data_IF_560510764524
#
_entry.id   IF_560510764524
#
_cell.length_a   1.000
_cell.length_b   1.000
_cell.length_c   1.000
_cell.angle_alpha   90.00
_cell.angle_beta   90.00
_cell.angle_gamma   90.00
#
_symmetry.space_group_name_H-M   'P 1'
#
loop_
_entity.id
_entity.type
_entity.pdbx_description
1 polymer ?
#
# COMPACT_ATOMS: atom_id res chain seq x y z
N UNK A 1 -10.91 -4.95 -15.20
CA UNK A 1 -10.30 -6.28 -15.04
C UNK A 1 -9.72 -6.61 -14.24
N UNK A 2 -10.02 -7.85 -13.68
CA UNK A 2 -8.78 -8.38 -13.18
C UNK A 2 -7.78 -9.76 -13.76
N UNK A 3 -7.32 -9.83 -13.60
CA UNK A 3 -6.05 -10.91 -14.40
C UNK A 3 -4.93 -11.58 -12.76
N UNK A 4 -5.88 -12.66 -13.05
CA UNK A 4 -5.94 -13.60 -11.56
C UNK A 4 -4.67 -14.93 -12.23
N UNK A 5 -5.59 -15.73 -11.13
CA UNK A 5 -4.19 -17.17 -11.00
C UNK A 5 -4.18 -17.88 -12.40
N UNK A 6 -5.28 -17.71 -12.94
CA UNK A 6 -5.19 -18.29 -14.58
C UNK A 6 -4.50 -18.02 -15.51
N UNK A 7 -3.98 -16.71 -15.21
CA UNK A 7 -3.15 -16.16 -16.31
C UNK A 7 -1.33 -16.62 -15.51
N UNK A 8 -1.41 -16.43 -14.51
CA UNK A 8 -0.02 -16.82 -13.70
C UNK A 8 0.20 -18.30 -13.81
N UNK A 9 -1.16 -19.23 -13.85
CA UNK A 9 -0.49 -20.35 -14.25
C UNK A 9 -0.07 -21.05 -15.54
N UNK A 10 0.11 -20.25 -16.29
CA UNK A 10 -0.15 -20.64 -17.52
C UNK A 10 1.37 -19.36 -18.40
N UNK A 11 2.04 -18.99 -17.59
CA UNK A 11 2.87 -17.83 -17.88
C UNK A 11 3.74 -17.57 -16.84
N UNK A 12 4.79 -17.71 -17.03
CA UNK A 12 6.37 -16.95 -16.10
C UNK A 12 5.73 -14.94 -16.26
N UNK A 13 5.08 -14.95 -15.26
CA UNK A 13 5.00 -13.35 -15.15
C UNK A 13 6.36 -12.21 -14.60
N UNK A 14 6.70 -11.74 -15.29
CA UNK A 14 7.47 -10.51 -14.51
C UNK A 14 7.12 -9.02 -14.81
N UNK A 15 6.84 -8.76 -13.32
CA UNK A 15 6.45 -6.93 -13.43
C UNK A 15 7.35 -6.31 -12.73
N UNK A 16 7.78 -5.06 -13.83
CA UNK A 16 8.67 -4.03 -13.40
C UNK A 16 7.44 -2.87 -12.91
N UNK A 17 7.82 -2.35 -11.73
CA UNK A 17 6.97 -1.75 -11.37
C UNK A 17 8.05 0.34 -11.94
N UNK A 18 9.02 0.16 -11.93
CA UNK A 18 9.19 1.32 -12.55
C UNK A 18 9.34 1.65 -13.74
N UNK A 19 9.54 0.64 -14.88
CA UNK A 19 9.29 0.17 -15.85
C UNK A 19 7.52 0.36 -16.63
N UNK A 20 6.78 0.35 -15.47
CA UNK A 20 5.46 -0.21 -15.87
C UNK A 20 5.31 -1.25 -16.79
N UNK A 21 6.25 -2.10 -16.91
CA UNK A 21 5.51 -3.45 -17.69
C UNK A 21 5.32 -4.67 -17.21
N UNK A 22 4.58 -5.80 -17.46
CA UNK A 22 4.64 -6.74 -17.23
C UNK A 22 5.18 -7.76 -18.46
N UNK A 23 5.66 -8.34 -18.81
CA UNK A 23 6.28 -9.41 -19.40
C UNK A 23 6.07 -10.93 -19.09
N UNK A 24 5.24 -11.48 -20.20
CA UNK A 24 4.61 -13.07 -19.85
C UNK A 24 5.63 -13.98 -20.84
N UNK A 25 5.83 -15.25 -20.04
CA UNK A 25 6.91 -15.89 -21.07
C UNK A 25 6.55 -17.73 -20.62
N UNK A 26 6.69 -18.22 -22.06
CA UNK A 26 6.37 -19.48 -21.80
C UNK A 26 6.96 -19.91 -20.72
N UNK A 27 6.61 -21.16 -20.33
CA UNK A 27 6.92 -21.73 -18.97
C UNK A 27 8.06 -22.55 -19.25
N UNK A 28 8.10 -23.19 -20.35
CA UNK A 28 9.52 -23.87 -20.95
C UNK A 28 10.59 -23.46 -21.34
N UNK A 29 9.95 -21.69 -21.76
CA UNK A 29 11.17 -21.15 -22.51
C UNK A 29 11.79 -19.75 -21.18
N UNK A 30 11.02 -19.65 -20.39
CA UNK A 30 11.64 -19.16 -19.07
C UNK A 30 12.89 -19.82 -18.31
N UNK A 31 13.79 -19.04 -17.81
CA UNK A 31 15.37 -19.22 -16.96
C UNK A 31 15.29 -18.41 -15.93
N UNK A 32 15.54 -18.74 -14.67
CA UNK A 32 15.71 -17.91 -13.83
C UNK A 32 16.97 -16.98 -13.67
N UNK A 33 17.90 -17.20 -14.81
CA UNK A 33 19.29 -16.48 -14.63
C UNK A 33 18.80 -14.96 -14.37
N UNK A 34 19.63 -14.39 -13.69
CA UNK A 34 19.42 -12.73 -13.24
C UNK A 34 18.06 -12.56 -12.61
N UNK A 35 17.31 -13.41 -12.11
CA UNK A 35 15.69 -12.64 -11.77
C UNK A 35 15.53 -12.10 -10.28
N UNK A 36 16.69 -12.45 -9.79
CA UNK A 36 17.01 -12.47 -8.55
C UNK A 36 17.24 -13.58 -7.56
N UNK A 37 16.56 -12.99 -6.15
CA UNK A 37 16.31 -13.88 -4.94
C UNK A 37 14.97 -14.76 -5.23
N UNK A 38 15.41 -16.22 -5.25
CA UNK A 38 14.24 -16.84 -5.17
C UNK A 38 13.52 -17.00 -3.55
N UNK A 39 12.26 -17.07 -3.34
CA UNK A 39 11.43 -16.93 -2.34
C UNK A 39 10.25 -17.48 -2.69
N UNK A 40 10.79 -19.23 -1.72
CA UNK A 40 9.44 -20.45 -2.34
C UNK A 40 8.00 -19.70 -1.46
N UNK A 41 7.37 -20.39 -2.48
CA UNK A 41 5.52 -20.18 -2.35
C UNK A 41 4.95 -21.27 -2.18
N UNK A 42 4.04 -21.54 -1.09
CA UNK A 42 2.51 -22.94 -1.14
C UNK A 42 1.46 -21.66 -1.68
N UNK A 43 0.58 -22.37 -2.35
CA UNK A 43 -0.74 -22.39 -2.33
C UNK A 43 -1.80 -22.25 -1.23
N UNK A 44 -2.64 -21.38 -0.71
CA UNK A 44 -3.40 -21.23 0.04
C UNK A 44 -4.71 -20.71 -1.10
N UNK A 45 -5.56 -22.15 -1.58
CA UNK A 45 -6.17 -22.18 -2.93
C UNK A 45 -5.92 -21.48 -4.01
N UNK A 46 -5.50 -20.56 -3.91
CA UNK A 46 -5.03 -20.23 -5.64
C UNK A 46 -4.11 -18.55 -4.99
N UNK A 47 -3.83 -18.35 -4.07
CA UNK A 47 -3.42 -17.42 -3.61
C UNK A 47 -2.00 -17.93 -2.90
N UNK A 48 -0.94 -17.75 -3.48
CA UNK A 48 1.04 -17.99 -2.92
C UNK A 48 1.17 -17.65 -1.41
N UNK A 49 0.99 -17.96 -0.54
CA UNK A 49 1.56 -17.50 0.48
C UNK A 49 3.11 -17.84 0.53
N UNK A 50 3.43 -17.16 1.56
CA UNK A 50 4.55 -16.72 1.85
C UNK A 50 5.48 -16.59 2.75
N UNK A 51 7.00 -17.17 3.37
CA UNK A 51 7.07 -17.72 4.83
C UNK A 51 7.46 -16.11 5.22
N UNK A 52 7.83 -14.91 6.08
CA UNK A 52 8.41 -13.92 6.33
C UNK A 52 8.02 -13.90 7.79
N UNK A 53 9.20 -12.75 8.41
CA UNK A 53 9.03 -12.19 9.54
C UNK A 53 8.65 -10.47 9.57
N UNK A 54 7.97 -10.59 11.16
CA UNK A 54 7.97 -8.80 11.32
C UNK A 54 7.84 -9.11 12.61
N UNK A 55 8.68 -8.00 13.33
CA UNK A 55 8.75 -7.84 14.79
C UNK A 55 9.48 -9.18 15.10
N UNK A 56 10.61 -9.81 14.51
CA UNK A 56 11.12 -11.43 15.35
C UNK A 56 9.87 -12.29 15.15
N UNK A 57 8.64 -12.01 15.00
CA UNK A 57 7.69 -13.03 14.64
C UNK A 57 7.65 -13.64 13.30
N UNK A 58 7.75 -15.26 13.27
CA UNK A 58 7.69 -15.18 12.19
C UNK A 58 6.02 -15.85 11.89
N UNK A 59 5.99 -15.79 10.76
CA UNK A 59 4.57 -15.81 10.25
C UNK A 59 4.82 -16.33 8.46
N UNK A 60 3.24 -16.61 8.09
CA UNK A 60 2.87 -16.94 6.79
C UNK A 60 1.91 -15.25 6.15
N UNK A 61 2.25 -15.55 5.17
CA UNK A 61 1.55 -14.13 4.10
C UNK A 61 1.18 -14.04 2.76
N UNK A 62 0.23 -13.93 2.65
CA UNK A 62 -0.27 -13.81 1.09
C UNK A 62 0.61 -12.93 -0.04
N UNK A 63 0.57 -13.46 -0.63
CA UNK A 63 1.10 -11.91 -2.16
C UNK A 63 -0.25 -11.61 -2.47
N UNK A 64 -0.42 -10.48 -2.40
CA UNK A 64 -1.49 -9.53 -3.31
C UNK A 64 -1.09 -8.53 -4.05
N UNK A 65 -0.84 -9.05 -5.43
CA UNK A 65 -0.45 -7.69 -5.98
C UNK A 65 -1.60 -6.41 -6.57
N UNK A 66 -3.04 -6.92 -6.08
CA UNK A 66 -3.71 -5.40 -6.18
C UNK A 66 -4.41 -4.86 -4.65
N UNK A 67 -3.35 -5.47 -3.81
CA UNK A 67 -3.33 -4.16 -2.92
C UNK A 67 -2.15 -3.07 -3.07
N UNK A 68 -2.82 -1.79 -2.10
CA UNK A 68 -1.65 -0.84 -2.16
C UNK A 68 -0.79 -0.79 -1.33
N UNK A 69 -1.36 -1.46 -0.17
CA UNK A 69 -0.19 -1.23 1.06
C UNK A 69 1.07 -2.24 0.92
N UNK A 70 1.95 -1.89 1.71
CA UNK A 70 3.44 -2.44 1.73
C UNK A 70 2.71 -3.68 2.72
N UNK A 71 2.82 -3.94 3.56
CA UNK A 71 2.34 -5.44 4.77
C UNK A 71 0.98 -5.01 5.20
N UNK A 72 -0.18 -5.89 4.79
CA UNK A 72 -1.38 -5.76 6.10
C UNK A 72 -1.52 -7.03 6.57
N UNK A 73 -1.79 -6.38 8.15
CA UNK A 73 -2.01 -7.36 9.26
C UNK A 73 -3.49 -7.98 9.60
N UNK A 74 -3.61 -9.18 9.69
CA UNK A 74 -4.90 -9.21 9.95
C UNK A 74 -4.98 -9.19 11.37
N UNK A 75 -6.49 -8.56 11.88
CA UNK A 75 -6.56 -8.06 12.84
C UNK A 75 -6.27 -9.54 13.99
N UNK A 76 -6.37 -10.80 13.82
CA UNK A 76 -6.15 -11.47 14.96
C UNK A 76 -4.57 -11.79 15.38
N UNK A 77 -4.01 -11.86 14.29
CA UNK A 77 -2.48 -11.76 14.69
C UNK A 77 -1.66 -10.31 15.54
N UNK A 78 -2.62 -9.62 14.67
CA UNK A 78 -2.19 -8.00 15.33
C UNK A 78 -2.55 -8.15 17.22
N UNK A 79 -3.61 -8.71 17.17
CA UNK A 79 -4.40 -8.81 18.93
C UNK A 79 -3.44 -10.06 19.51
N UNK A 80 -3.03 -10.95 18.80
CA UNK A 80 -2.14 -11.99 19.89
C UNK A 80 -0.92 -11.52 19.85
N UNK A 81 -0.03 -11.20 19.19
CA UNK A 81 0.95 -10.27 19.56
C UNK A 81 0.92 -8.69 19.96
N UNK A 82 0.34 -8.27 19.70
CA UNK A 82 -0.02 -6.97 20.89
C UNK A 82 0.66 -6.00 20.04
N UNK A 83 0.66 -5.93 18.42
CA UNK A 83 1.72 -5.83 17.28
C UNK A 83 1.43 -3.53 17.77
N UNK A 84 0.03 -3.23 18.17
CA UNK A 84 -0.28 -1.97 18.51
C UNK A 84 0.43 -1.12 19.44
N UNK A 85 1.07 -2.28 20.47
CA UNK A 85 1.76 -1.15 21.16
C UNK A 85 3.32 -1.36 21.34
N UNK A 86 3.90 -2.69 20.30
CA UNK A 86 4.96 -2.26 19.78
C UNK A 86 5.56 -1.42 18.72
N UNK A 87 4.71 -1.33 17.85
CA UNK A 87 4.68 -0.51 16.53
C UNK A 87 4.57 0.99 17.37
N UNK A 88 5.27 1.84 17.22
CA UNK A 88 4.80 3.61 17.30
C UNK A 88 6.37 3.91 16.70
N UNK A 89 6.00 5.23 16.69
CA UNK A 89 4.78 5.66 16.31
C UNK A 89 3.80 5.56 15.35
N UNK A 90 2.61 5.39 15.70
CA UNK A 90 1.04 5.11 14.71
C UNK A 90 0.08 6.23 15.08
N UNK A 91 -0.63 5.79 13.41
CA UNK A 91 -1.75 6.48 13.40
C UNK A 91 -2.89 5.53 13.33
N UNK A 92 -4.37 5.96 13.68
CA UNK A 92 -5.59 5.49 13.10
C UNK A 92 -5.74 6.12 11.97
N UNK A 93 -5.81 5.31 10.91
CA UNK A 93 -6.60 6.01 9.24
C UNK A 93 -7.49 5.25 7.96
N UNK A 94 -7.88 5.79 7.26
CA UNK A 94 -8.69 4.68 6.38
C UNK A 94 -7.40 4.19 5.52
N UNK A 95 -7.40 2.44 5.46
CA UNK A 95 -6.42 2.19 4.70
C UNK A 95 -6.80 1.36 3.44
N UNK A 96 -8.12 1.06 3.45
CA UNK A 96 -8.97 0.77 2.29
C UNK A 96 -10.06 0.96 2.09
N UNK A 97 -10.22 0.48 0.59
CA UNK A 97 -11.89 -0.21 0.42
C UNK A 97 -12.64 -1.22 0.16
N UNK A 98 -13.35 -2.28 0.64
CA UNK A 98 -13.53 -2.85 0.44
C UNK A 98 -15.25 -3.26 0.21
N UNK A 99 -16.11 -3.41 -0.35
CA UNK A 99 -17.55 -3.79 -1.01
C UNK A 99 -18.64 -3.34 0.26
N UNK A 100 -18.33 -3.81 1.31
CA UNK A 100 -18.86 -2.92 2.98
C UNK A 100 -18.75 -1.57 3.52
N UNK A 101 -17.47 -1.16 2.24
CA UNK A 101 -17.00 0.52 2.87
C UNK A 101 -15.92 0.78 2.81
N UNK A 102 -15.40 1.77 4.38
CA UNK A 102 -13.97 1.80 4.35
C UNK A 102 -13.28 1.04 5.47
N UNK A 103 -12.44 0.42 4.99
CA UNK A 103 -11.42 -0.26 5.88
C UNK A 103 -10.48 0.37 6.85
N UNK A 104 -10.37 0.54 8.16
CA UNK A 104 -9.67 0.88 9.01
C UNK A 104 -7.97 0.18 9.41
N UNK A 105 -7.39 0.50 9.66
CA UNK A 105 -6.09 0.26 10.88
C UNK A 105 -4.99 1.54 11.47
N UNK A 106 -4.64 0.68 12.11
CA UNK A 106 -3.45 1.48 12.48
C UNK A 106 -2.38 1.10 11.95
N UNK A 107 -1.69 2.50 11.51
CA UNK A 107 -0.62 2.63 10.37
C UNK A 107 0.78 2.69 11.15
N UNK A 108 1.67 2.10 11.13
CA UNK A 108 3.29 2.31 11.89
C UNK A 108 4.10 1.83 11.05
N UNK A 109 5.07 2.03 11.11
CA UNK A 109 6.48 2.09 10.51
C UNK A 109 7.39 1.07 11.38
N UNK A 110 7.54 -0.34 10.57
CA UNK A 110 8.96 -1.10 10.91
C UNK A 110 10.37 -0.55 10.61
N UNK A 111 11.02 -1.24 11.51
CA UNK A 111 12.52 -1.31 10.63
C UNK A 111 13.01 -2.43 9.96
N UNK A 112 12.02 -3.19 9.55
CA UNK A 112 12.56 -4.34 9.05
C UNK A 112 11.20 -5.60 9.24
N UNK A 113 11.16 -6.10 7.44
CA UNK A 113 10.10 -6.90 7.53
C UNK A 113 11.11 -8.21 6.61
N UNK A 114 10.88 -9.82 6.46
CA UNK A 114 11.66 -10.36 6.29
C UNK A 114 10.56 -11.18 5.26
N UNK A 115 10.93 -11.03 4.36
CA UNK A 115 10.34 -11.96 3.15
C UNK A 115 11.49 -12.84 2.55
N UNK A 116 11.12 -14.25 2.95
CA UNK A 116 11.94 -15.53 2.95
C UNK A 116 13.02 -14.47 3.28
N UNK A 117 14.40 -15.37 2.21
CA UNK A 117 15.62 -14.78 2.81
C UNK A 117 15.88 -13.35 2.69
N UNK A 118 15.12 -12.43 2.18
CA UNK A 118 15.20 -10.54 1.55
C UNK A 118 14.57 -10.52 2.78
N UNK A 119 15.57 -8.69 3.45
CA UNK A 119 15.08 -7.99 4.25
C UNK A 119 15.27 -6.85 3.21
N UNK A 120 13.84 -6.25 4.03
CA UNK A 120 13.38 -5.48 3.12
C UNK A 120 13.04 -3.97 4.74
N UNK A 121 14.15 -3.15 4.53
CA UNK A 121 13.90 -1.94 5.55
C UNK A 121 12.53 -1.38 5.36
N UNK A 122 12.53 -0.50 6.56
CA UNK A 122 11.48 0.79 6.82
C UNK A 122 10.68 0.67 6.32
N UNK A 123 9.77 -0.61 6.38
CA UNK A 123 8.16 -0.89 5.75
C UNK A 123 6.94 -0.43 6.72
N UNK A 124 5.90 0.41 5.99
CA UNK A 124 5.04 0.86 6.59
C UNK A 124 4.29 -0.61 6.33
N UNK A 125 3.04 -0.73 7.87
CA UNK A 125 2.18 -1.09 8.29
C UNK A 125 1.15 -1.10 8.22
N UNK A 126 0.09 -1.67 7.82
CA UNK A 126 -1.15 -1.15 8.28
C UNK A 126 -1.81 -2.83 8.82
N UNK A 127 -1.79 -2.35 10.44
CA UNK A 127 -2.77 -3.01 11.28
C UNK A 127 -4.06 -2.98 11.57
N UNK A 128 -4.74 -3.85 11.03
CA UNK A 128 -5.92 -4.31 10.78
C UNK A 128 -7.03 -4.21 11.84
N UNK A 129 -8.06 -2.90 12.00
CA UNK A 129 -9.35 -2.81 13.17
C UNK A 129 -10.22 -3.30 12.49
N UNK A 130 -10.67 -4.25 11.41
CA UNK A 130 -11.33 -4.64 11.21
C UNK A 130 -11.95 -5.90 12.01
N UNK A 131 -13.32 -5.86 12.42
CA UNK A 131 -13.86 -7.36 13.33
C UNK A 131 -14.66 -8.28 12.29
N UNK A 132 -15.12 -8.07 10.87
CA UNK A 132 -15.43 -8.95 10.20
C UNK A 132 -14.65 -8.91 8.33
N UNK A 133 -14.93 -9.98 8.06
CA UNK A 133 -14.39 -9.98 6.38
C UNK A 133 -13.25 -10.66 6.64
N UNK A 134 -12.03 -10.95 5.57
CA UNK A 134 -11.30 -11.24 5.18
C UNK A 134 -9.62 -10.69 6.27
N UNK A 135 -10.00 -9.48 6.52
CA UNK A 135 -8.97 -9.74 7.27
C UNK A 135 -9.36 -9.86 9.07
N UNK A 136 -9.88 -10.80 9.46
CA UNK A 136 -10.25 -11.64 10.73
C UNK A 136 -9.95 -12.52 10.18
N UNK A 137 -9.10 -13.26 9.31
CA UNK A 137 -8.50 -14.45 9.10
C UNK A 137 -7.40 -14.52 10.25
N UNK A 138 -6.86 -15.62 10.74
CA UNK A 138 -6.42 -16.75 11.57
C UNK A 138 -5.22 -16.64 11.08
N UNK A 139 -5.06 -17.27 10.15
CA UNK A 139 -4.20 -17.61 8.91
C UNK A 139 -4.29 -17.16 7.43
N UNK A 140 -3.69 -16.83 6.66
CA UNK A 140 -2.34 -16.24 7.23
C UNK A 140 -2.39 -15.03 8.08
N UNK A 141 -1.00 -14.76 8.51
CA UNK A 141 -0.91 -13.10 9.40
C UNK A 141 -1.19 -11.88 8.38
N UNK A 142 -1.02 -11.84 7.56
CA UNK A 142 -1.67 -10.77 6.41
C UNK A 142 -1.08 -10.93 5.30
N UNK A 143 -0.99 -9.84 4.12
CA UNK A 143 -0.64 -9.93 3.31
C UNK A 143 0.29 -8.77 2.20
N UNK A 144 1.03 -9.26 1.26
CA UNK A 144 2.08 -8.46 1.17
C UNK A 144 1.57 -7.76 0.15
N UNK A 145 1.72 -6.10 0.04
CA UNK A 145 0.84 -5.90 -1.44
C UNK A 145 2.10 -4.96 -1.94
N UNK A 146 2.08 -4.58 -3.19
CA UNK A 146 2.33 -4.08 -4.62
C UNK A 146 3.37 -2.56 -3.94
N UNK A 147 2.74 -1.84 -2.40
CA UNK A 147 3.40 -1.14 -1.64
C UNK A 147 5.03 -1.46 -1.62
N UNK A 148 4.99 -2.96 -1.38
CA UNK A 148 6.36 -3.56 -0.43
C UNK A 148 7.20 -3.86 -2.15
N UNK A 149 6.25 -4.44 -2.93
CA UNK A 149 6.62 -5.16 -4.09
C UNK A 149 7.25 -4.42 -5.61
N UNK A 150 6.63 -3.19 -5.13
CA UNK A 150 7.30 -2.36 -6.34
C UNK A 150 8.57 -1.54 -5.95
N UNK A 151 9.68 -2.13 -4.47
CA UNK A 151 10.91 -2.34 -4.87
C UNK A 151 11.52 -3.15 -5.66
N UNK A 152 10.64 -4.60 -5.93
CA UNK A 152 11.65 -5.20 -6.61
C UNK A 152 11.13 -4.84 -7.97
N UNK A 153 11.85 -5.92 -8.71
CA UNK A 153 11.33 -6.38 -10.28
C UNK A 153 10.90 -7.84 -10.24
N UNK A 154 9.96 -7.90 -9.88
CA UNK A 154 9.06 -9.37 -9.10
C UNK A 154 8.72 -10.29 -10.35
N UNK A 155 8.93 -11.47 -9.91
CA UNK A 155 9.05 -12.64 -11.67
C UNK A 155 8.23 -13.74 -10.80
N UNK A 156 6.82 -14.00 -11.15
CA UNK A 156 5.93 -15.35 -10.45
C UNK A 156 6.48 -16.35 -11.36
N UNK A 157 6.59 -17.20 -11.20
CA UNK A 157 6.69 -18.41 -11.31
C UNK A 157 6.39 -19.48 -10.81
N UNK A 158 5.02 -19.69 -11.03
CA UNK A 158 4.07 -20.66 -10.61
C UNK A 158 4.10 -21.94 -10.45
N UNK A 159 4.35 -22.31 -11.91
CA UNK A 159 4.63 -23.80 -12.16
C UNK A 159 5.42 -24.59 -10.58
N UNK A 160 6.34 -23.60 -10.64
CA UNK A 160 7.50 -24.11 -9.49
C UNK A 160 7.42 -23.93 -8.55
N UNK A 161 6.56 -23.17 -7.71
CA UNK A 161 6.12 -22.35 -6.29
C UNK A 161 7.36 -21.60 -5.80
N UNK A 162 7.71 -20.41 -7.07
CA UNK A 162 8.99 -19.74 -6.92
C UNK A 162 8.18 -17.86 -6.89
N UNK A 163 8.38 -17.01 -6.43
CA UNK A 163 9.16 -15.50 -6.99
C UNK A 163 9.90 -15.04 -6.21
N UNK A 164 10.78 -14.24 -7.33
CA UNK A 164 12.05 -14.02 -7.44
C UNK A 164 11.74 -12.25 -7.45
N UNK A 165 12.98 -11.62 -6.37
CA UNK A 165 13.00 -10.32 -6.27
C UNK A 165 14.72 -9.89 -6.56
N UNK A 166 14.36 -9.33 -7.81
CA UNK A 166 15.59 -8.51 -8.01
C UNK A 166 15.30 -7.32 -7.62
N UNK A 167 16.23 -6.21 -6.62
CA UNK A 167 16.19 -5.66 -6.52
C UNK A 167 16.54 -4.11 -7.42
N UNK A 168 15.46 -3.13 -7.14
CA UNK A 168 15.46 -2.13 -8.26
C UNK A 168 16.83 -1.09 -7.48
N UNK A 169 17.48 -0.59 -8.39
CA UNK A 169 18.35 0.52 -8.13
C UNK A 169 17.52 1.90 -8.22
N UNK A 170 18.13 2.56 -7.13
CA UNK A 170 16.93 4.00 -6.96
C UNK A 170 16.03 3.79 -6.59
N UNK A 171 15.70 2.57 -5.76
CA UNK A 171 14.13 2.66 -5.19
C UNK A 171 14.10 3.13 -3.63
N UNK A 172 13.56 4.23 -3.38
CA UNK A 172 13.35 4.47 -1.72
C UNK A 172 13.68 3.26 -1.04
N UNK A 173 14.63 3.29 -0.14
CA UNK A 173 14.82 2.76 0.77
C UNK A 173 13.86 2.82 2.14
N UNK A 174 12.81 3.62 2.28
CA UNK A 174 11.60 3.77 3.29
C UNK A 174 10.53 4.02 2.25
N UNK A 175 9.36 3.18 2.80
CA UNK A 175 7.94 3.74 2.48
C UNK A 175 7.30 4.69 2.51
N UNK A 176 6.76 5.21 1.84
CA UNK A 176 5.92 6.46 1.98
C UNK A 176 4.54 6.05 2.38
N UNK A 177 3.88 6.46 2.80
CA UNK A 177 3.01 7.05 3.34
C UNK A 177 2.73 8.56 3.35
N UNK A 178 1.06 8.58 3.19
CA UNK A 178 0.64 10.20 2.80
C UNK A 178 0.93 10.64 4.18
N UNK A 179 1.63 12.06 3.58
CA UNK A 179 1.89 12.91 4.47
C UNK A 179 0.86 14.51 4.44
N UNK A 180 0.04 14.31 4.65
CA UNK A 180 -1.43 15.31 4.37
C UNK A 180 -1.87 14.63 5.31
N UNK A 181 -2.75 13.46 5.20
CA UNK A 181 -3.47 12.90 6.50
C UNK A 181 -5.04 12.66 5.55
N UNK A 182 -4.67 12.78 4.43
CA UNK A 182 -5.86 12.90 3.47
C UNK A 182 -6.61 11.34 3.17
N UNK A 183 -7.75 11.25 2.94
CA UNK A 183 -8.00 9.66 2.11
C UNK A 183 -8.97 10.56 1.19
N UNK A 184 -8.69 10.49 0.25
CA UNK A 184 -9.22 11.17 -1.35
C UNK A 184 -9.92 9.82 -2.54
N UNK A 185 -10.90 10.03 -2.71
CA UNK A 185 -11.90 9.29 -3.89
C UNK A 185 -11.88 10.57 -5.19
N UNK A 186 -12.40 9.30 -5.61
CA UNK A 186 -13.01 10.39 -7.14
C UNK A 186 -14.42 10.67 -6.52
N UNK A 187 -15.27 11.76 -6.98
CA UNK A 187 -16.59 12.38 -6.37
C UNK A 187 -17.19 13.26 -7.31
N UNK A 188 -17.93 13.89 -7.33
CA UNK A 188 -18.84 14.52 -8.44
C UNK A 188 -18.21 15.37 -8.29
N UNK A 189 -17.50 16.66 -9.12
CA UNK A 189 -16.85 17.55 -9.51
C UNK A 189 -15.76 18.08 -9.15
N UNK A 190 -14.89 16.68 -8.25
CA UNK A 190 -13.73 16.89 -7.87
C UNK A 190 -13.48 15.48 -7.24
N UNK A 191 -12.30 15.52 -6.26
CA UNK A 191 -11.92 14.53 -5.60
C UNK A 191 -12.54 14.96 -3.93
N UNK A 192 -13.14 13.94 -3.70
CA UNK A 192 -14.22 14.09 -1.79
C UNK A 192 -12.84 13.39 -1.43
N UNK A 193 -13.20 14.03 0.27
CA UNK A 193 -12.61 14.22 1.13
C UNK A 193 -13.48 13.25 1.86
N UNK A 194 -12.75 11.64 1.78
CA UNK A 194 -13.33 10.21 2.84
C UNK A 194 -13.27 10.58 3.79
N UNK A 195 -11.63 10.50 4.49
CA UNK A 195 -11.38 11.09 5.69
C UNK A 195 -10.13 11.73 5.78
N UNK A 196 -10.35 12.07 7.39
CA UNK A 196 -9.02 12.99 7.81
C UNK A 196 -8.25 12.46 8.51
N UNK A 197 -7.25 12.22 8.85
CA UNK A 197 -6.15 11.52 10.23
C UNK A 197 -6.18 12.98 10.93
N UNK A 198 -6.56 12.14 12.49
CA UNK A 198 -6.55 13.38 13.49
C UNK A 198 -5.19 14.06 13.69
N UNK A 199 -4.67 15.06 14.24
CA UNK A 199 -3.81 16.50 13.94
C UNK A 199 -2.59 16.34 13.05
N UNK A 200 -3.08 15.90 11.98
CA UNK A 200 -2.69 15.70 10.40
C UNK A 200 -2.20 17.17 10.09
N UNK A 201 -1.37 17.43 9.10
CA UNK A 201 -1.85 18.90 8.23
C UNK A 201 -3.14 19.02 7.68
N UNK A 202 -3.69 18.10 7.00
CA UNK A 202 -5.20 18.66 6.45
C UNK A 202 -6.30 19.14 7.75
N UNK A 203 -5.80 17.92 8.89
CA UNK A 203 -6.96 18.75 9.71
C UNK A 203 -6.37 19.99 10.52
N UNK A 204 -5.24 20.43 11.11
CA UNK A 204 -4.64 21.67 11.37
C UNK A 204 -5.22 22.75 9.98
N UNK A 205 -5.55 22.37 9.12
CA UNK A 205 -6.06 23.06 8.00
C UNK A 205 -7.29 23.20 8.15
N UNK A 206 -7.99 22.86 8.45
CA UNK A 206 -9.35 22.33 8.89
C UNK A 206 -10.04 22.03 7.95
N UNK A 207 -9.89 21.08 6.85
CA UNK A 207 -10.30 19.97 5.97
C UNK A 207 -11.16 19.06 6.48
N UNK A 208 -12.10 18.61 6.33
CA UNK A 208 -12.87 18.06 6.91
C UNK A 208 -13.72 16.87 6.38
N UNK A 209 -13.71 15.59 6.51
CA UNK A 209 -14.64 14.72 6.08
C UNK A 209 -15.49 15.46 5.05
N UNK A 210 -16.28 14.88 4.16
CA UNK A 210 -17.09 15.55 3.15
C UNK A 210 -16.93 16.49 1.96
N UNK A 211 -15.40 17.44 2.59
CA UNK A 211 -15.14 18.25 1.90
C UNK A 211 -14.56 18.12 0.06
N UNK A 212 -14.60 18.48 -0.74
CA UNK A 212 -14.73 18.21 -2.07
C UNK A 212 -13.36 19.12 -2.94
N UNK A 213 -12.29 18.49 -3.04
CA UNK A 213 -10.96 19.32 -3.67
C UNK A 213 -11.35 19.34 -4.76
N UNK A 214 -11.81 20.94 -5.22
CA UNK A 214 -11.18 21.29 -6.52
C UNK A 214 -10.63 21.67 -7.57
N UNK A 215 -9.59 21.92 -6.84
CA UNK A 215 -8.04 22.52 -7.17
C UNK A 215 -6.54 22.39 -6.58
N UNK A 216 -6.00 21.57 -6.77
CA UNK A 216 -4.56 21.58 -6.41
C UNK A 216 -3.17 22.66 -7.24
N UNK A 217 -2.78 22.97 -6.02
CA UNK A 217 -1.50 24.11 -6.74
C UNK A 217 -1.77 24.84 -7.65
N UNK A 218 -2.74 25.37 -7.67
CA UNK A 218 -3.90 26.37 -8.82
C UNK A 218 -4.31 25.59 -9.83
N UNK A 219 -4.26 24.52 -10.25
CA UNK A 219 -5.05 23.06 -11.18
C UNK A 219 -6.09 23.06 -10.57
N UNK A 220 -6.92 22.90 -11.61
CA UNK A 220 -8.58 22.24 -11.38
C UNK A 220 -8.19 20.52 -11.32
N UNK A 221 -8.88 20.14 -10.32
CA UNK A 221 -8.77 18.48 -10.29
C UNK A 221 -9.22 17.51 -11.63
N UNK A 222 -10.25 18.43 -12.52
CA UNK A 222 -11.18 17.95 -13.79
C UNK A 222 -9.75 17.35 -14.70
N UNK A 223 -8.68 18.30 -14.44
CA UNK A 223 -7.68 17.98 -15.04
C UNK A 223 -5.95 17.13 -15.19
N UNK A 224 -6.61 16.14 -13.61
CA UNK A 224 -5.46 15.37 -12.99
C UNK A 224 -6.62 14.56 -12.49
N UNK A 225 -5.00 13.36 -13.06
CA UNK A 225 -5.68 11.91 -12.41
C UNK A 225 -5.90 12.14 -10.42
N UNK A 226 -6.50 11.27 -10.19
CA UNK A 226 -6.56 10.70 -8.84
C UNK A 226 -5.16 10.36 -8.79
N UNK A 227 -4.53 9.83 -8.64
CA UNK A 227 -3.46 9.22 -8.56
C UNK A 227 -2.11 10.18 -8.32
N UNK A 228 -2.21 11.14 -9.52
CA UNK A 228 -1.32 11.92 -9.33
C UNK A 228 -1.16 12.85 -8.15
N UNK A 229 -2.66 13.44 -8.07
CA UNK A 229 -3.07 13.88 -6.41
C UNK A 229 -2.24 13.27 -5.17
N UNK A 230 -2.30 12.22 -5.15
CA UNK A 230 -2.25 11.10 -4.06
C UNK A 230 -0.63 10.76 -4.32
N UNK A 231 -0.31 10.87 -5.41
CA UNK A 231 0.91 11.00 -5.23
C UNK A 231 1.87 12.23 -5.56
N UNK A 232 1.44 12.98 -5.21
CA UNK A 232 2.30 14.49 -4.56
C UNK A 232 2.05 14.27 -3.35
N UNK A 233 0.38 14.36 -2.93
CA UNK A 233 0.59 14.07 -1.42
C UNK A 233 1.57 13.26 -0.54
N UNK A 234 1.55 12.03 -1.02
CA UNK A 234 2.20 11.11 -0.35
C UNK A 234 4.01 11.07 -0.79
N UNK A 235 4.63 11.43 -1.91
CA UNK A 235 5.74 11.51 -2.07
C UNK A 235 6.09 13.28 -2.30
N UNK A 236 5.63 14.20 -1.85
CA UNK A 236 5.94 15.26 -1.70
C UNK A 236 7.02 15.62 -0.17
N UNK A 237 8.42 16.30 -0.76
CA UNK A 237 9.39 16.20 1.07
C UNK A 237 8.44 16.56 1.69
N UNK A 238 8.65 16.50 3.18
CA UNK A 238 8.46 17.17 4.14
C UNK A 238 9.01 18.62 4.39
N UNK A 239 7.72 19.45 4.56
CA UNK A 239 8.00 20.94 4.61
C UNK A 239 7.41 21.32 3.31
N UNK A 240 6.86 20.57 2.35
CA UNK A 240 6.23 20.91 1.20
C UNK A 240 5.20 21.67 1.56
N UNK A 241 4.77 22.95 0.96
CA UNK A 241 3.47 23.04 1.08
C UNK A 241 2.80 23.19 -0.12
N UNK A 242 1.68 22.37 0.22
CA UNK A 242 0.44 22.48 -1.19
C UNK A 242 -1.00 23.47 -0.65
N UNK A 243 -1.25 23.47 -1.76
CA UNK A 243 -2.20 24.52 -1.94
C UNK A 243 -3.79 23.88 -2.40
N UNK A 244 -4.27 23.49 -1.57
CA UNK A 244 -5.98 22.86 -2.13
C UNK A 244 -7.20 24.15 -2.44
N UNK A 245 -7.81 23.88 -3.33
CA UNK A 245 -9.25 25.33 -3.31
C UNK A 245 -10.25 23.73 -2.58
N UNK A 246 -10.63 24.20 -2.14
CA UNK A 246 -12.00 23.08 -1.05
C UNK A 246 -12.96 23.60 -1.02
N UNK A 247 -14.08 22.83 -1.63
CA UNK A 247 -15.43 23.44 -1.29
C UNK A 247 -16.54 22.39 -0.45
N UNK A 248 -17.14 22.63 0.87
CA UNK A 248 -17.47 22.82 1.71
C UNK A 248 -19.33 23.25 1.47
N UNK A 249 -20.33 22.33 0.87
CA UNK A 249 -21.52 22.38 0.39
C UNK A 249 -21.48 23.75 -1.02
N UNK A 250 -21.83 25.04 -0.60
CA UNK A 250 -22.04 26.06 -1.45
C UNK A 250 -20.91 26.90 -1.55
N UNK A 251 -19.89 26.67 -0.60
CA UNK A 251 -18.60 27.94 0.05
C UNK A 251 -17.68 26.91 -0.64
N UNK A 252 -16.35 28.16 -1.24
CA UNK A 252 -14.87 27.49 -1.84
C UNK A 252 -14.35 28.31 -0.69
N UNK A 253 -13.04 27.75 -0.70
CA UNK A 253 -11.81 28.36 0.17
C UNK A 253 -10.66 27.45 0.00
N UNK A 254 -9.27 28.22 -0.18
CA UNK A 254 -8.47 27.83 -0.48
C UNK A 254 -7.28 27.84 1.31
N UNK A 255 -6.74 26.30 1.23
CA UNK A 255 -6.59 26.05 2.40
C UNK A 255 -4.71 25.53 1.83
N UNK A 256 -3.95 25.72 2.72
CA UNK A 256 -2.72 25.46 2.83
C UNK A 256 -2.20 24.13 3.64
N UNK A 257 -1.50 22.94 3.21
CA UNK A 257 -1.18 21.78 3.69
C UNK A 257 0.11 22.17 3.75
N UNK A 258 0.90 22.28 5.47
CA UNK A 258 2.44 21.86 5.21
C UNK A 258 2.56 20.20 5.27
N UNK A 259 3.11 19.34 4.41
CA UNK A 259 3.57 17.79 4.36
C UNK A 259 4.31 17.48 5.10
N UNK A 260 4.34 16.41 6.25
CA UNK A 260 5.22 15.78 6.97
C UNK A 260 4.78 14.78 7.72
N UNK A 261 6.08 14.00 7.57
CA UNK A 261 5.33 12.53 8.08
C UNK A 261 4.80 12.30 9.03
N UNK A 262 3.88 11.38 9.07
CA UNK A 262 2.75 10.68 10.26
C UNK A 262 3.61 9.66 10.97
N UNK A 263 4.40 9.37 10.31
CA UNK A 263 5.02 7.83 10.90
C UNK A 263 6.43 7.46 11.13
#
# INVERSE_FOLDING_TARGET
GILGYELFKRFVVRVDYAARTMTLTDTDAWRADGAGVAVPFVFNGTVPEVEGEIGGIAATFDVDTGSRASIGLNSPFVQKHALRAQFTPSIEAVTGWALGGPTRGTLARVDRFRLGPVAVPNVVVDMSLQRLGTLTNTAPAGSIGSGLLQRFVVTFDYPHQRIYLLAQAGVRARDAYDRSGLWINQGPGGFRVDAVVAASPAARAGVVEGDVIVALDGHRVTRLLLNDVRDRLRYGLPGTVVRLTVRRGRTTRDVAITLRDLI
#
